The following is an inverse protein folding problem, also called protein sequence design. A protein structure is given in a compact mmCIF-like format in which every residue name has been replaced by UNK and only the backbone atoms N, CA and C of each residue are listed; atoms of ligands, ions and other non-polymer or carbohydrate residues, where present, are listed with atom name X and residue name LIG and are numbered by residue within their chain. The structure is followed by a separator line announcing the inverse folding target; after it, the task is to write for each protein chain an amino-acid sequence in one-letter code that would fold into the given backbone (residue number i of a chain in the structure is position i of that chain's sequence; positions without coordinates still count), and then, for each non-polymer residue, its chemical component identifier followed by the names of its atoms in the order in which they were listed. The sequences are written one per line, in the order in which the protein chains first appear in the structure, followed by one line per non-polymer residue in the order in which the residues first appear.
data_IF_555299245582
#
_entry.id   IF_555299245582
#
_cell.length_a   1.000
_cell.length_b   1.000
_cell.length_c   1.000
_cell.angle_alpha   90.00
_cell.angle_beta   90.00
_cell.angle_gamma   90.00
#
_symmetry.space_group_name_H-M   'P 1'
#
loop_
_entity.id
_entity.type
_entity.pdbx_description
1 polymer ?
#
# COMPACT_ATOMS: atom_id res chain seq x y z
N UNK A 1 30.57 21.22 3.39
CA UNK A 1 29.25 20.58 4.02
C UNK A 1 28.80 19.61 3.05
N UNK A 2 28.87 18.36 4.31
CA UNK A 2 28.52 17.42 2.92
C UNK A 2 27.23 17.53 1.79
N UNK A 3 27.15 17.07 0.50
CA UNK A 3 26.10 18.09 -0.08
C UNK A 3 25.48 16.59 -0.43
N UNK A 4 24.00 16.02 -0.35
CA UNK A 4 22.97 15.23 -1.06
C UNK A 4 21.95 16.04 -1.48
N UNK A 5 21.41 15.11 -2.57
CA UNK A 5 20.34 15.09 -3.43
C UNK A 5 19.32 13.89 -2.82
N UNK A 6 18.34 14.37 -2.91
CA UNK A 6 16.62 13.63 -2.64
C UNK A 6 15.93 13.20 -3.97
N UNK A 7 16.17 12.77 -4.99
CA UNK A 7 15.12 12.94 -5.90
C UNK A 7 14.17 12.50 -5.89
N UNK A 8 13.06 12.59 -5.40
CA UNK A 8 11.35 12.48 -4.93
C UNK A 8 11.07 12.84 -3.48
N UNK A 9 10.11 13.66 -3.56
CA UNK A 9 9.59 14.47 -2.43
C UNK A 9 8.44 13.66 -2.01
N UNK A 10 8.18 12.08 -2.68
CA UNK A 10 7.05 11.30 -1.03
C UNK A 10 7.89 10.48 -0.18
N UNK A 11 6.58 9.99 0.36
CA UNK A 11 7.32 9.62 1.84
C UNK A 11 8.39 9.01 2.08
N UNK A 12 9.16 8.17 0.95
CA UNK A 12 10.71 8.00 0.98
C UNK A 12 11.68 8.96 1.13
N UNK A 13 11.47 10.07 0.17
CA UNK A 13 11.97 11.05 0.38
C UNK A 13 11.72 11.85 1.70
N UNK A 14 10.87 12.12 2.22
CA UNK A 14 10.12 12.86 3.24
C UNK A 14 10.99 12.22 4.68
N UNK A 15 11.02 10.96 4.41
CA UNK A 15 11.70 10.29 5.78
C UNK A 15 13.30 9.83 5.56
N UNK A 16 13.45 10.25 4.24
CA UNK A 16 15.00 10.32 3.90
C UNK A 16 15.90 11.74 5.22
N UNK A 17 14.94 12.98 4.63
CA UNK A 17 15.16 13.97 5.05
C UNK A 17 14.96 14.00 6.75
N UNK A 18 14.18 13.51 7.15
CA UNK A 18 13.54 13.34 8.43
C UNK A 18 14.81 12.33 9.17
N UNK A 19 15.58 11.72 8.48
CA UNK A 19 16.50 10.71 9.02
C UNK A 19 17.65 11.37 9.08
N UNK A 20 17.91 12.24 7.70
CA UNK A 20 19.46 13.08 7.56
C UNK A 20 19.71 14.36 8.58
N UNK A 21 18.27 14.55 9.09
CA UNK A 21 18.06 15.84 9.84
C UNK A 21 18.72 15.44 11.54
N UNK A 22 18.64 14.10 11.80
CA UNK A 22 19.18 13.26 12.92
C UNK A 22 20.51 13.17 13.45
N UNK A 23 21.28 13.92 12.34
CA UNK A 23 22.75 14.11 11.82
C UNK A 23 23.21 15.29 12.69
N UNK A 24 24.40 15.50 13.90
CA UNK A 24 24.67 16.31 14.47
C UNK A 24 25.57 17.33 13.68
N UNK A 25 26.16 17.12 12.66
CA UNK A 25 26.75 17.91 11.54
C UNK A 25 25.69 18.23 10.54
N UNK A 26 25.83 19.48 10.60
CA UNK A 26 24.65 20.05 9.19
C UNK A 26 25.17 19.81 8.21
N UNK A 27 24.01 19.19 6.95
CA UNK A 27 24.25 18.86 5.43
C UNK A 27 23.43 19.52 5.13
N UNK A 28 24.55 20.08 3.67
CA UNK A 28 23.62 20.60 2.44
C UNK A 28 22.61 19.51 1.51
N UNK A 29 21.53 19.43 1.64
CA UNK A 29 20.29 19.24 0.56
C UNK A 29 19.70 19.43 0.10
N UNK A 30 19.72 19.08 -1.25
CA UNK A 30 19.11 19.26 -2.42
C UNK A 30 17.73 18.50 -2.60
N UNK A 31 16.37 18.87 -3.14
CA UNK A 31 15.22 18.09 -3.10
C UNK A 31 14.42 18.51 -3.96
N UNK A 32 14.24 17.58 -5.31
CA UNK A 32 13.78 17.64 -6.23
C UNK A 32 12.68 17.07 -6.53
N UNK A 33 11.45 17.78 -6.89
CA UNK A 33 10.14 16.73 -6.77
C UNK A 33 9.87 17.85 -8.30
N UNK A 34 9.46 16.10 -9.44
CA UNK A 34 8.88 17.02 -10.55
C UNK A 34 6.97 17.07 -10.29
N UNK A 35 6.69 17.01 -9.13
CA UNK A 35 5.02 17.74 -9.73
C UNK A 35 5.28 19.05 -9.20
N UNK A 36 4.00 19.74 -9.11
CA UNK A 36 3.99 21.04 -8.64
C UNK A 36 4.43 21.60 -7.25
N UNK A 37 4.37 20.18 -6.06
CA UNK A 37 4.05 20.80 -5.01
C UNK A 37 4.93 19.07 -4.19
N UNK A 38 5.97 19.54 -3.55
CA UNK A 38 6.70 18.64 -2.74
C UNK A 38 6.07 18.31 -1.81
N UNK A 39 6.44 17.11 -1.14
CA UNK A 39 6.04 16.45 0.03
C UNK A 39 4.38 15.63 0.23
N UNK A 40 3.78 15.45 -1.04
CA UNK A 40 2.53 14.56 -1.10
C UNK A 40 2.95 13.38 -1.16
N UNK A 41 3.63 13.36 -2.85
CA UNK A 41 4.00 11.61 -3.47
C UNK A 41 2.49 11.72 -4.18
N UNK A 42 2.78 10.68 -5.26
CA UNK A 42 1.88 10.99 -6.31
C UNK A 42 0.76 10.09 -6.43
N UNK A 43 0.98 8.73 -5.64
CA UNK A 43 -0.55 8.11 -4.59
C UNK A 43 -1.38 8.63 -4.08
N UNK A 44 -0.95 9.91 -3.61
CA UNK A 44 -1.68 10.99 -2.47
C UNK A 44 -2.06 11.75 -3.02
N UNK A 45 -2.02 12.47 -4.48
CA UNK A 45 -2.16 13.94 -5.63
C UNK A 45 -3.53 13.77 -5.25
N UNK A 46 -4.09 14.99 -4.98
CA UNK A 46 -5.34 14.89 -5.90
C UNK A 46 -5.75 15.30 -7.32
N UNK A 47 -4.56 15.62 -7.74
CA UNK A 47 -5.08 15.39 -8.99
C UNK A 47 -4.91 13.83 -9.49
N UNK A 48 -4.64 12.82 -9.14
CA UNK A 48 -4.30 11.37 -9.05
C UNK A 48 -5.41 10.52 -8.35
N UNK A 49 -6.33 11.45 -7.53
CA UNK A 49 -7.02 10.62 -6.72
C UNK A 49 -8.93 10.65 -6.10
N UNK A 50 -9.26 10.48 -5.82
CA UNK A 50 -10.64 11.04 -5.35
C UNK A 50 -10.69 11.00 -3.82
N UNK A 51 -12.14 11.74 -3.54
CA UNK A 51 -12.01 11.44 -2.17
C UNK A 51 -12.76 9.72 -1.97
N UNK A 52 -12.61 9.18 -2.66
CA UNK A 52 -13.64 7.72 -2.58
C UNK A 52 -12.26 6.94 -2.02
N UNK A 53 -11.66 7.33 -2.60
CA UNK A 53 -10.25 6.31 -2.59
C UNK A 53 -8.99 6.94 -1.23
N UNK A 54 -10.12 4.93 -0.59
CA UNK A 54 -9.10 5.24 1.01
C UNK A 54 -7.59 4.50 1.02
N UNK A 55 -6.55 4.93 1.55
CA UNK A 55 -5.25 4.47 1.92
C UNK A 55 -5.76 3.46 2.36
N UNK A 56 -4.54 2.28 1.95
CA UNK A 56 -4.55 0.75 2.13
C UNK A 56 -3.46 1.09 3.64
N UNK A 57 -3.64 1.81 4.40
CA UNK A 57 -2.46 2.02 5.81
C UNK A 57 -3.49 3.11 6.82
N UNK A 58 -3.60 2.71 7.89
CA UNK A 58 -4.12 3.53 8.99
C UNK A 58 -2.75 4.37 9.98
N UNK A 59 -3.53 5.09 10.68
CA UNK A 59 -2.29 5.71 11.70
C UNK A 59 -1.29 5.59 12.67
N UNK A 60 -1.89 4.02 12.75
CA UNK A 60 -1.31 3.50 13.74
C UNK A 60 0.30 2.76 12.94
N UNK A 61 0.05 2.69 11.80
CA UNK A 61 1.03 1.73 11.00
C UNK A 61 2.19 2.48 10.42
N UNK A 62 2.01 4.19 10.53
CA UNK A 62 2.43 5.11 9.98
C UNK A 62 3.48 5.53 10.91
N UNK A 63 4.59 5.49 10.53
CA UNK A 63 5.85 6.01 11.75
C UNK A 63 5.21 7.66 11.85
N UNK A 64 5.77 8.23 12.84
CA UNK A 64 5.36 9.58 12.99
C UNK A 64 6.62 10.22 12.80
N UNK A 65 6.40 11.82 12.15
CA UNK A 65 7.15 12.48 11.55
C UNK A 65 7.77 13.68 12.84
N UNK A 66 6.82 14.03 12.48
CA UNK A 66 6.53 15.35 14.36
C UNK A 66 5.56 15.08 15.39
N UNK A 67 4.62 14.77 14.26
CA UNK A 67 3.48 13.64 15.16
C UNK A 67 2.99 12.57 14.10
N UNK A 68 1.89 11.96 14.56
CA UNK A 68 1.21 10.97 14.37
C UNK A 68 0.26 11.47 13.24
N UNK A 69 -0.37 10.88 12.15
CA UNK A 69 -1.25 11.01 11.49
C UNK A 69 -3.02 11.23 12.13
N UNK A 70 -3.01 10.34 12.98
CA UNK A 70 -4.23 11.20 13.85
C UNK A 70 -4.36 12.09 14.62
N UNK A 71 -2.81 12.49 15.27
CA UNK A 71 -2.87 13.55 16.11
C UNK A 71 -3.05 14.63 15.06
N UNK A 72 -2.45 14.63 13.78
CA UNK A 72 -2.54 16.03 12.91
C UNK A 72 -3.98 15.99 12.27
N UNK A 73 -4.92 15.31 12.30
CA UNK A 73 -6.44 14.69 11.72
C UNK A 73 -7.20 15.50 13.03
N UNK A 74 -6.67 15.33 14.33
CA UNK A 74 -7.66 16.13 15.30
C UNK A 74 -7.45 17.38 15.59
N UNK A 75 -6.06 17.85 14.94
CA UNK A 75 -5.74 19.30 14.60
C UNK A 75 -6.57 19.94 13.62
N UNK A 76 -7.14 19.55 12.60
CA UNK A 76 -7.93 19.88 11.79
C UNK A 76 -9.14 20.30 11.91
N UNK A 77 -10.04 21.49 10.80
CA UNK A 77 -11.11 22.07 11.06
C UNK A 77 -12.03 21.00 11.00
N UNK A 78 -13.05 20.85 11.83
CA UNK A 78 -14.03 19.72 11.39
C UNK A 78 -14.32 19.69 9.80
N UNK A 79 -14.84 21.56 9.54
CA UNK A 79 -15.74 21.54 8.54
C UNK A 79 -14.48 21.14 7.07
N UNK A 80 -13.05 21.16 7.61
CA UNK A 80 -12.09 20.97 6.78
C UNK A 80 -12.32 19.17 6.31
N UNK A 81 -12.58 18.17 7.24
CA UNK A 81 -12.68 17.25 7.54
C UNK A 81 -13.77 16.66 6.64
N UNK A 82 -14.81 17.21 7.02
CA UNK A 82 -16.49 17.01 6.63
C UNK A 82 -16.13 16.77 4.94
N UNK A 83 -15.59 17.52 4.32
CA UNK A 83 -15.31 17.62 2.57
C UNK A 83 -14.89 16.50 2.43
N UNK A 84 -14.14 15.60 3.04
CA UNK A 84 -13.49 13.74 2.63
C UNK A 84 -14.57 13.24 3.63
N UNK A 85 -15.44 13.42 3.89
CA UNK A 85 -16.70 12.50 4.34
C UNK A 85 -16.11 12.20 5.82
N UNK A 86 -14.97 12.88 6.74
CA UNK A 86 -14.60 12.22 7.58
C UNK A 86 -15.19 12.96 8.84
N UNK A 87 -15.81 12.49 10.04
CA UNK A 87 -16.42 12.81 10.91
C UNK A 87 -14.97 13.30 12.46
N UNK A 88 -15.00 14.05 12.19
CA UNK A 88 -13.63 14.46 13.77
C UNK A 88 -13.93 13.80 15.35
N UNK A 89 -15.68 13.26 15.33
CA UNK A 89 -15.86 12.55 16.56
C UNK A 89 -15.85 11.07 16.35
N UNK A 90 -15.21 10.42 15.16
CA UNK A 90 -15.31 9.21 15.00
C UNK A 90 -13.58 8.70 14.62
N UNK A 91 -12.85 10.26 14.86
CA UNK A 91 -11.22 9.63 14.96
C UNK A 91 -10.29 8.57 15.24
N UNK A 92 -10.25 7.49 14.95
CA UNK A 92 -9.46 6.85 15.95
C UNK A 92 -8.41 6.10 14.77
N UNK A 93 -7.22 5.49 15.34
CA UNK A 93 -5.31 4.90 14.96
C UNK A 93 -5.80 4.35 13.98
N UNK A 94 -6.53 3.09 13.98
CA UNK A 94 -7.14 2.11 12.77
C UNK A 94 -8.45 2.30 11.78
N UNK A 95 -8.25 3.83 12.12
CA UNK A 95 -9.08 4.29 10.66
C UNK A 95 -8.35 4.31 9.23
N UNK A 96 -8.93 3.81 8.22
CA UNK A 96 -8.83 4.03 6.90
C UNK A 96 -9.65 5.54 6.26
N UNK A 97 -8.47 6.47 5.72
CA UNK A 97 -8.86 7.88 5.74
C UNK A 97 -8.89 7.52 4.04
N UNK A 98 -9.41 8.84 3.02
CA UNK A 98 -9.06 9.12 1.77
C UNK A 98 -7.68 9.09 1.84
N UNK A 99 -6.92 9.34 0.55
CA UNK A 99 -5.71 9.17 0.53
C UNK A 99 -5.33 10.83 0.26
N UNK A 100 -6.12 11.83 -0.44
CA UNK A 100 -5.81 12.80 -0.34
C UNK A 100 -5.14 13.60 0.65
N UNK A 101 -6.18 13.07 1.93
CA UNK A 101 -6.14 13.01 3.29
C UNK A 101 -4.78 13.21 3.87
N UNK A 102 -4.22 11.71 3.33
CA UNK A 102 -2.94 11.11 3.51
C UNK A 102 -1.73 12.54 2.84
N UNK A 103 -2.15 12.53 1.55
CA UNK A 103 -1.11 13.71 1.49
C UNK A 103 -0.91 14.98 2.07
N UNK A 104 -1.79 15.66 2.64
CA UNK A 104 -2.31 16.87 2.88
C UNK A 104 -1.10 16.85 4.04
N UNK A 105 -1.35 15.71 5.33
CA UNK A 105 -0.19 15.08 6.43
C UNK A 105 1.23 15.31 5.61
N UNK A 106 1.28 14.55 4.64
CA UNK A 106 2.42 14.44 4.33
C UNK A 106 3.48 15.83 4.04
N UNK A 107 2.74 16.51 3.20
CA UNK A 107 2.93 17.81 3.10
C UNK A 107 3.36 19.15 4.11
N UNK A 108 2.29 19.06 4.89
CA UNK A 108 2.44 19.83 6.74
C UNK A 108 3.66 19.23 6.94
N UNK A 109 4.09 17.71 7.37
CA UNK A 109 5.32 17.38 7.99
C UNK A 109 6.47 17.89 6.73
N UNK A 110 6.35 17.63 5.28
CA UNK A 110 7.39 18.01 4.89
C UNK A 110 7.76 19.45 5.28
N UNK A 111 6.85 20.33 4.97
CA UNK A 111 7.47 21.75 5.35
C UNK A 111 7.67 22.39 6.48
N UNK A 112 7.27 21.27 7.43
CA UNK A 112 7.63 21.68 8.57
C UNK A 112 9.16 21.12 8.88
N UNK A 113 9.44 19.67 8.42
CA UNK A 113 10.87 19.51 8.45
C UNK A 113 12.41 20.23 7.56
N UNK A 114 11.14 21.16 6.43
CA UNK A 114 12.50 21.94 5.63
C UNK A 114 12.68 23.34 7.04
N UNK A 115 11.72 23.61 7.51
CA UNK A 115 11.81 24.81 8.44
C UNK A 115 12.77 24.43 9.21
N UNK A 116 12.14 23.12 10.30
CA UNK A 116 13.37 22.79 11.32
C UNK A 116 14.87 22.32 10.84
N UNK A 117 14.80 22.24 9.35
CA UNK A 117 16.68 22.19 8.85
C UNK A 117 17.31 23.14 8.83
N UNK A 118 16.37 24.27 8.70
CA UNK A 118 16.94 25.78 8.43
C UNK A 118 16.99 26.24 9.77
N UNK A 119 16.63 26.24 10.72
CA UNK A 119 16.84 26.65 12.03
C UNK A 119 17.55 25.68 12.77
N UNK A 120 18.09 24.74 12.52
CA UNK A 120 19.24 23.74 12.63
C UNK A 120 20.40 23.89 11.68
N UNK A 121 20.50 25.05 11.01
CA UNK A 121 21.72 25.59 9.81
C UNK A 121 22.00 24.74 9.14
N UNK A 122 21.20 23.35 8.54
CA UNK A 122 20.91 22.52 7.29
C UNK A 122 21.29 23.94 5.90
N UNK A 123 21.81 23.52 5.07
CA UNK A 123 21.45 23.96 3.77
C UNK A 123 20.23 23.47 2.85
N UNK A 124 18.93 24.20 2.98
CA UNK A 124 18.23 23.25 2.87
C UNK A 124 17.07 23.87 1.03
N UNK A 125 17.62 23.15 0.05
CA UNK A 125 17.06 23.93 -1.09
C UNK A 125 16.32 22.52 -1.59
N UNK A 126 15.12 23.59 -1.89
CA UNK A 126 13.69 22.57 -2.88
C UNK A 126 13.40 23.02 -4.12
N UNK A 127 13.43 22.23 -4.64
CA UNK A 127 13.40 22.48 -6.43
C UNK A 127 11.64 21.74 -6.58
N UNK A 128 10.80 22.46 -6.60
CA UNK A 128 9.48 21.88 -7.18
C UNK A 128 9.14 22.12 -9.13
N UNK A 129 8.55 21.33 -9.40
CA UNK A 129 8.03 21.38 -11.04
C UNK A 129 9.89 20.81 -11.95
N UNK A 130 10.30 20.50 -11.13
CA UNK A 130 11.85 19.97 -11.34
C UNK A 130 12.21 18.43 -11.86
N UNK A 131 11.74 17.88 -12.58
CA UNK A 131 12.28 16.52 -13.26
C UNK A 131 14.19 16.26 -13.02
N UNK A 132 14.56 15.85 -12.80
CA UNK A 132 15.49 14.86 -12.75
C UNK A 132 15.53 13.66 -14.16
N UNK A 133 16.06 14.05 -14.95
CA UNK A 133 15.73 13.22 -15.99
C UNK A 133 17.24 12.27 -16.44
N UNK A 134 18.22 12.92 -15.94
CA UNK A 134 19.33 11.67 -15.47
C UNK A 134 20.25 12.02 -14.56
N UNK A 135 21.29 10.61 -14.57
CA UNK A 135 22.58 10.66 -12.77
C UNK A 135 23.54 10.41 -13.70
N UNK A 136 24.51 11.52 -13.43
CA UNK A 136 25.78 10.22 -14.18
C UNK A 136 26.78 10.46 -12.53
N UNK A 137 27.47 9.32 -12.37
CA UNK A 137 28.57 9.22 -11.35
C UNK A 137 29.71 9.41 -11.92
N UNK A 138 30.71 10.12 -10.96
CA UNK A 138 31.65 10.86 -11.73
C UNK A 138 32.96 10.68 -10.37
N UNK A 139 33.88 10.54 -10.60
CA UNK A 139 35.58 11.01 -9.74
C UNK A 139 34.85 11.95 -8.31
N UNK A 140 34.01 12.92 -8.58
CA UNK A 140 33.83 14.18 -7.99
C UNK A 140 32.44 13.62 -7.18
N UNK A 141 31.83 12.84 -7.63
CA UNK A 141 30.80 12.63 -6.87
C UNK A 141 29.27 12.09 -7.83
N UNK A 142 28.10 12.50 -7.33
CA UNK A 142 26.89 12.46 -8.34
C UNK A 142 26.37 13.66 -8.92
N UNK A 143 26.22 13.90 -10.32
CA UNK A 143 25.58 15.27 -11.00
C UNK A 143 24.21 14.57 -11.20
N UNK A 144 23.52 15.67 -11.48
CA UNK A 144 22.00 15.67 -11.79
C UNK A 144 21.60 16.32 -13.37
N UNK A 145 21.01 15.66 -13.65
CA UNK A 145 20.39 16.25 -15.15
C UNK A 145 19.06 16.85 -14.77
N UNK A 146 18.53 17.62 -15.00
CA UNK A 146 17.04 18.08 -14.75
C UNK A 146 16.44 18.89 -15.94
N UNK A 147 15.31 19.16 -15.83
CA UNK A 147 14.56 19.49 -17.06
C UNK A 147 14.54 21.16 -17.35
N UNK A 148 14.93 21.81 -15.78
CA UNK A 148 15.06 23.22 -15.37
C UNK A 148 16.53 23.47 -15.81
N UNK A 149 17.10 24.66 -16.68
CA UNK A 149 18.26 25.43 -16.44
C UNK A 149 19.02 25.67 -15.47
N UNK A 150 19.36 25.00 -14.15
CA UNK A 150 19.50 24.87 -12.88
C UNK A 150 21.36 24.84 -12.98
N UNK A 151 21.97 25.65 -12.28
CA UNK A 151 23.39 25.70 -12.34
C UNK A 151 24.01 24.11 -11.71
N UNK A 152 24.87 23.17 -12.97
CA UNK A 152 25.41 21.81 -12.38
C UNK A 152 26.31 21.67 -11.30
N UNK A 153 25.46 21.27 -10.24
CA UNK A 153 26.19 21.14 -9.09
C UNK A 153 26.52 19.46 -8.68
N UNK A 154 27.81 19.17 -7.95
CA UNK A 154 27.83 17.90 -7.67
C UNK A 154 27.97 17.82 -6.54
N UNK A 155 26.98 16.69 -6.29
CA UNK A 155 26.72 15.97 -4.88
C UNK A 155 27.65 14.55 -4.33
N UNK A 156 28.02 15.16 -2.69
CA UNK A 156 28.27 13.85 -2.50
C UNK A 156 27.97 12.39 -2.84
N UNK A 157 26.53 12.39 -2.19
CA UNK A 157 25.72 11.43 -2.66
C UNK A 157 24.33 11.80 -3.16
N UNK A 158 23.55 10.42 -3.43
CA UNK A 158 22.09 11.11 -3.99
C UNK A 158 21.33 9.84 -3.82
N UNK A 159 20.35 10.03 -3.00
CA UNK A 159 19.30 9.50 -2.83
C UNK A 159 17.76 9.24 -3.81
N UNK A 160 18.32 8.33 -4.48
CA UNK A 160 16.43 8.06 -5.54
C UNK A 160 15.15 7.69 -4.96
N UNK A 161 14.24 8.61 -4.78
CA UNK A 161 13.01 7.94 -3.80
C UNK A 161 12.06 8.26 -4.85
N UNK A 162 12.17 7.99 -6.16
CA UNK A 162 11.25 8.59 -7.21
C UNK A 162 10.04 7.39 -7.09
N UNK A 163 9.59 6.60 -6.32
CA UNK A 163 8.51 5.64 -6.07
C UNK A 163 8.63 5.02 -7.02
N UNK A 164 7.05 4.33 -7.77
CA UNK A 164 6.90 3.21 -8.46
C UNK A 164 6.74 4.17 -9.99
N UNK A 165 7.15 3.25 -11.16
CA UNK A 165 6.99 3.44 -12.46
C UNK A 165 5.18 2.93 -12.73
N UNK A 166 4.11 3.53 -12.73
CA UNK A 166 3.04 3.24 -13.30
C UNK A 166 3.07 3.01 -14.92
N UNK A 167 2.50 2.11 -15.31
CA UNK A 167 2.05 1.85 -16.83
C UNK A 167 2.00 3.34 -17.51
N UNK A 168 2.55 3.48 -18.77
CA UNK A 168 2.66 5.23 -19.38
C UNK A 168 1.34 5.38 -20.07
N UNK A 169 0.73 6.84 -19.94
CA UNK A 169 -0.47 6.89 -20.13
C UNK A 169 -0.60 6.95 -22.07
N UNK A 170 0.48 6.85 -22.70
CA UNK A 170 0.29 6.81 -24.04
C UNK A 170 -0.13 5.37 -24.47
N UNK A 171 0.14 4.62 -23.60
CA UNK A 171 -1.04 3.06 -23.73
C UNK A 171 -2.63 3.57 -24.18
N UNK A 172 -3.19 4.65 -23.23
CA UNK A 172 -4.23 4.84 -22.88
C UNK A 172 -4.97 5.26 -24.08
N UNK A 173 -6.49 4.27 -24.53
CA UNK A 173 -7.48 5.05 -25.52
C UNK A 173 -8.89 5.68 -25.16
N UNK A 174 -9.65 6.05 -25.81
CA UNK A 174 -11.28 6.08 -25.38
C UNK A 174 -11.77 5.35 -24.85
N UNK A 175 -11.43 4.10 -24.66
CA UNK A 175 -11.92 2.56 -24.61
C UNK A 175 -11.26 1.49 -23.50
N UNK A 176 -9.83 2.27 -23.22
CA UNK A 176 -8.68 1.24 -22.48
C UNK A 176 -7.75 2.22 -21.93
N UNK A 177 -8.06 1.93 -20.23
CA UNK A 177 -7.13 2.67 -19.40
C UNK A 177 -6.47 1.45 -18.72
N UNK A 178 -4.96 1.79 -19.15
CA UNK A 178 -3.87 0.65 -18.27
C UNK A 178 -3.83 0.77 -16.54
N UNK A 179 -4.11 1.99 -16.26
CA UNK A 179 -4.66 1.98 -14.73
C UNK A 179 -5.70 3.01 -14.10
N UNK A 180 -6.74 3.12 -13.19
CA UNK A 180 -7.00 4.17 -13.05
C UNK A 180 -6.94 5.64 -12.99
N UNK A 181 -5.24 6.06 -13.11
CA UNK A 181 -4.76 7.04 -13.09
C UNK A 181 -4.20 7.31 -14.24
N UNK A 182 -4.52 6.30 -15.59
CA UNK A 182 -4.35 6.89 -17.01
C UNK A 182 -5.57 7.63 -17.68
N UNK A 183 -6.14 8.96 -16.75
CA UNK A 183 -7.31 9.16 -16.94
C UNK A 183 -8.64 9.05 -16.94
N UNK A 184 -8.86 7.61 -16.29
CA UNK A 184 -10.45 7.00 -15.92
C UNK A 184 -11.17 8.27 -15.13
N UNK A 185 -10.06 8.17 -14.60
CA UNK A 185 -10.71 9.72 -13.08
C UNK A 185 -11.77 11.01 -14.10
N UNK A 186 -11.25 11.24 -14.95
CA UNK A 186 -11.69 12.27 -15.62
C UNK A 186 -12.55 12.21 -17.09
N UNK A 187 -12.28 10.70 -17.53
CA UNK A 187 -13.21 10.00 -18.36
C UNK A 187 -14.51 9.78 -18.00
N UNK A 188 -15.43 10.40 -19.19
CA UNK A 188 -16.91 10.28 -18.78
C UNK A 188 -17.21 8.68 -19.61
N UNK A 189 -17.75 7.52 -18.68
CA UNK A 189 -18.17 6.26 -18.68
C UNK A 189 -19.43 6.06 -19.40
N UNK A 190 -19.90 5.96 -20.14
CA UNK A 190 -21.06 5.53 -20.73
C UNK A 190 -21.77 4.61 -19.41
N UNK A 191 -22.93 4.24 -19.24
CA UNK A 191 -23.64 3.01 -18.90
C UNK A 191 -23.50 1.78 -20.01
N UNK A 192 -22.40 0.92 -19.86
CA UNK A 192 -22.48 -0.17 -20.39
C UNK A 192 -21.27 -1.22 -19.83
N UNK A 193 -21.29 -1.78 -20.63
CA UNK A 193 -19.92 -3.43 -20.44
C UNK A 193 -18.46 -2.76 -19.62
N UNK A 194 -17.88 -2.97 -18.59
CA UNK A 194 -16.84 -2.77 -18.29
C UNK A 194 -16.11 -3.46 -17.59
N UNK A 195 -15.13 -3.85 -18.04
CA UNK A 195 -14.18 -5.68 -17.51
C UNK A 195 -12.93 -4.36 -17.24
N UNK A 196 -12.69 -4.76 -15.99
CA UNK A 196 -11.41 -4.56 -14.94
C UNK A 196 -10.41 -5.43 -14.60
N UNK A 197 -9.18 -5.23 -15.09
CA UNK A 197 -8.18 -6.54 -15.10
C UNK A 197 -7.80 -6.22 -13.60
N UNK A 198 -7.95 -6.68 -12.46
CA UNK A 198 -7.81 -6.92 -10.85
C UNK A 198 -8.94 -6.77 -9.99
N UNK A 199 -8.77 -7.55 -9.14
CA UNK A 199 -9.38 -6.90 -7.88
C UNK A 199 -8.70 -6.87 -7.01
N UNK A 200 -7.45 -6.16 -6.74
CA UNK A 200 -7.03 -5.19 -5.59
C UNK A 200 -7.44 -3.93 -5.68
N UNK A 201 -6.74 -3.50 -4.72
CA UNK A 201 -7.54 -2.02 -4.11
C UNK A 201 -7.72 -1.25 -5.58
N UNK A 202 -6.43 -0.90 -6.15
CA UNK A 202 -6.34 0.07 -7.59
C UNK A 202 -7.97 -0.96 -8.50
N UNK A 203 -7.62 -1.97 -8.99
CA UNK A 203 -8.91 -2.67 -9.45
C UNK A 203 -10.55 -2.71 -9.08
N UNK A 204 -10.70 -2.30 -7.50
CA UNK A 204 -12.04 -1.51 -7.05
C UNK A 204 -11.52 -0.47 -7.29
N UNK A 205 -10.77 0.49 -7.14
CA UNK A 205 -10.68 2.32 -7.03
C UNK A 205 -11.16 2.69 -8.66
N UNK A 206 -10.60 1.73 -9.47
CA UNK A 206 -11.30 1.82 -11.16
C UNK A 206 -12.93 1.12 -11.02
N UNK A 207 -13.46 0.56 -10.16
CA UNK A 207 -14.66 -0.39 -10.11
C UNK A 207 -15.70 1.38 -9.49
N UNK A 208 -15.12 1.74 -8.16
CA UNK A 208 -15.91 3.09 -7.81
C UNK A 208 -15.32 4.42 -8.69
N UNK A 209 -14.42 5.04 -9.47
CA UNK A 209 -14.27 5.87 -9.84
C UNK A 209 -15.39 5.43 -11.65
N UNK A 210 -16.02 4.54 -12.22
CA UNK A 210 -16.49 4.10 -12.95
C UNK A 210 -18.40 4.35 -12.24
N UNK A 211 -18.60 3.77 -11.44
CA UNK A 211 -20.10 3.34 -10.60
C UNK A 211 -20.54 4.87 -10.09
N UNK A 212 -19.33 5.66 -9.59
CA UNK A 212 -19.82 7.26 -8.94
C UNK A 212 -20.69 8.13 -10.08
N UNK A 213 -20.59 7.66 -11.10
CA UNK A 213 -21.03 8.46 -12.52
C UNK A 213 -22.35 8.03 -13.04
N UNK A 214 -22.97 6.71 -12.17
CA UNK A 214 -24.23 6.38 -12.59
C UNK A 214 -24.92 6.23 -11.25
N UNK A 215 -24.69 6.80 -10.01
CA UNK A 215 -25.24 6.46 -8.95
C UNK A 215 -24.21 6.96 -8.04
N UNK A 216 -24.89 6.66 -6.35
CA UNK A 216 -24.57 7.05 -5.31
C UNK A 216 -24.23 6.76 -4.00
N UNK A 217 -23.13 6.56 -3.58
CA UNK A 217 -23.46 4.94 -1.99
C UNK A 217 -23.84 6.46 -1.33
N UNK A 218 -24.87 5.72 -0.79
CA UNK A 218 -25.74 5.49 1.13
C UNK A 218 -25.10 5.17 2.36
N UNK A 219 -24.68 5.63 2.97
CA UNK A 219 -23.96 4.97 4.50
C UNK A 219 -24.98 4.98 5.57
N UNK A 220 -25.14 4.30 6.07
CA UNK A 220 -26.46 4.65 7.43
C UNK A 220 -25.51 4.45 8.69
N UNK A 221 -25.98 4.51 10.42
CA UNK A 221 -25.25 4.96 11.37
C UNK A 221 -24.80 3.86 11.86
N UNK A 222 -25.27 2.69 11.09
CA UNK A 222 -24.93 1.02 11.13
C UNK A 222 -23.50 1.06 10.17
N UNK A 223 -22.98 1.80 9.43
CA UNK A 223 -21.92 0.83 8.35
C UNK A 223 -22.62 -0.10 7.24
N UNK A 224 -23.70 0.21 6.96
CA UNK A 224 -24.18 -0.12 6.13
C UNK A 224 -24.73 0.70 5.17
N UNK A 225 -23.77 0.46 3.62
CA UNK A 225 -23.99 0.81 2.58
C UNK A 225 -24.65 0.12 1.38
N UNK A 226 -25.58 1.33 0.90
CA UNK A 226 -26.41 0.62 0.07
C UNK A 226 -25.95 1.64 -1.76
N UNK A 227 -25.99 1.14 -2.33
CA UNK A 227 -25.68 1.99 -3.73
C UNK A 227 -26.77 1.87 -4.56
N UNK A 228 -27.36 3.62 -4.75
CA UNK A 228 -28.82 3.88 -5.13
C UNK A 228 -28.06 4.59 -6.71
N UNK A 229 -28.31 3.41 -8.00
CA UNK A 229 -28.20 3.49 -8.65
C UNK A 229 -29.07 4.53 -9.65
N UNK A 230 -29.02 5.59 -10.70
CA UNK A 230 -29.48 6.07 -11.64
C UNK A 230 -30.40 5.32 -12.56
N UNK A 231 -31.52 5.93 -12.61
CA UNK A 231 -32.31 5.49 -13.90
C UNK A 231 -31.71 5.51 -14.98
N UNK A 232 -31.23 5.70 -15.24
CA UNK A 232 -30.40 5.68 -16.77
C UNK A 232 -29.61 5.03 -16.93
N UNK A 233 -29.30 4.78 -15.95
CA UNK A 233 -27.71 3.69 -15.53
C UNK A 233 -28.02 2.01 -16.06
N UNK A 234 -29.42 1.64 -16.35
CA UNK A 234 -29.86 0.14 -16.09
C UNK A 234 -28.66 -0.57 -17.02
N UNK A 235 -28.01 -0.31 -17.83
CA UNK A 235 -26.63 -1.14 -18.93
C UNK A 235 -25.50 -1.12 -18.23
N UNK A 236 -25.46 -0.51 -17.13
CA UNK A 236 -23.92 -0.57 -16.43
C UNK A 236 -23.66 -1.77 -16.18
N UNK A 237 -23.02 -2.89 -16.24
CA UNK A 237 -22.27 -3.97 -15.75
C UNK A 237 -20.68 -3.84 -15.76
N UNK A 238 -20.18 -4.18 -14.58
CA UNK A 238 -18.53 -3.92 -14.17
C UNK A 238 -18.25 -5.17 -13.78
N UNK A 239 -17.23 -5.99 -14.70
CA UNK A 239 -16.94 -7.49 -14.58
C UNK A 239 -15.30 -7.10 -13.89
N UNK A 240 -15.13 -7.59 -12.74
CA UNK A 240 -13.89 -7.94 -11.80
C UNK A 240 -12.94 -9.03 -12.77
N UNK A 241 -12.11 -9.15 -13.18
CA UNK A 241 -11.41 -10.19 -13.77
C UNK A 241 -9.83 -10.38 -12.64
N UNK A 242 -10.17 -11.40 -11.89
CA UNK A 242 -8.48 -11.65 -10.77
C UNK A 242 -8.34 -13.31 -11.92
N UNK A 243 -7.06 -13.64 -12.00
CA UNK A 243 -5.81 -14.54 -11.89
C UNK A 243 -6.80 -16.19 -11.41
N UNK A 244 -7.10 -15.79 -10.24
CA UNK A 244 -7.36 -16.52 -9.30
C UNK A 244 -8.91 -16.91 -9.47
N UNK A 245 -9.90 -16.12 -9.90
CA UNK A 245 -11.47 -15.78 -9.64
C UNK A 245 -12.03 -15.97 -8.15
N UNK A 246 -10.27 -14.64 -7.13
CA UNK A 246 -10.71 -14.46 -6.30
C UNK A 246 -11.15 -13.07 -6.19
N UNK A 247 -11.77 -12.61 -4.73
CA UNK A 247 -11.52 -11.26 -4.43
C UNK A 247 -10.95 -11.23 -2.89
N UNK A 248 -10.37 -9.92 -2.91
CA UNK A 248 -9.27 -9.83 -1.45
C UNK A 248 -10.19 -10.01 -0.08
N UNK A 249 -9.48 -10.07 0.64
CA UNK A 249 -10.15 -10.01 2.25
C UNK A 249 -9.83 -8.41 2.90
N UNK A 250 -10.68 -8.83 3.56
CA UNK A 250 -11.02 -7.04 4.55
C UNK A 250 -9.77 -7.17 5.42
N UNK A 251 -8.89 -6.35 5.49
CA UNK A 251 -7.78 -5.86 6.25
C UNK A 251 -8.41 -5.99 8.10
N UNK A 252 -7.83 -6.98 8.50
CA UNK A 252 -8.22 -7.49 9.75
C UNK A 252 -7.56 -6.67 10.97
N UNK A 253 -8.13 -7.10 12.75
CA UNK A 253 -7.26 -6.63 13.54
C UNK A 253 -6.20 -7.35 13.55
N UNK A 254 -5.15 -6.57 14.04
CA UNK A 254 -3.62 -7.28 14.73
C UNK A 254 -2.97 -6.75 15.97
N UNK A 255 -2.13 -7.05 16.89
CA UNK A 255 -1.44 -6.21 17.56
C UNK A 255 -0.32 -5.19 16.70
N UNK A 256 -0.20 -3.94 17.06
CA UNK A 256 0.67 -2.75 16.73
C UNK A 256 1.65 -2.00 17.59
N UNK A 257 2.80 -2.16 17.89
CA UNK A 257 3.75 -2.78 16.89
C UNK A 257 3.60 -4.25 16.83
N UNK A 258 4.11 -4.77 15.82
CA UNK A 258 4.20 -6.17 15.14
C UNK A 258 5.10 -6.94 16.52
N UNK A 259 4.50 -8.16 17.04
CA UNK A 259 5.31 -9.14 17.83
C UNK A 259 6.08 -10.19 17.29
N UNK A 260 7.43 -10.26 18.03
CA UNK A 260 8.31 -11.09 17.09
C UNK A 260 7.99 -12.35 16.92
N UNK A 261 8.29 -13.13 15.86
CA UNK A 261 8.02 -14.46 15.43
C UNK A 261 8.98 -15.29 16.38
N UNK A 262 8.49 -16.16 17.22
CA UNK A 262 9.57 -17.12 18.12
C UNK A 262 10.10 -17.96 17.47
N UNK A 263 10.29 -18.89 16.24
CA UNK A 263 11.07 -19.75 15.21
C UNK A 263 11.72 -19.05 14.15
N UNK A 264 11.15 -18.02 13.45
CA UNK A 264 11.90 -18.02 12.48
C UNK A 264 12.29 -16.16 13.06
N UNK A 265 13.32 -16.69 13.69
CA UNK A 265 14.17 -15.88 14.04
C UNK A 265 15.01 -15.20 13.18
N UNK A 266 15.65 -13.75 13.53
CA UNK A 266 16.76 -13.32 12.38
C UNK A 266 18.24 -14.38 12.81
N UNK A 267 18.27 -14.32 14.00
CA UNK A 267 19.23 -15.63 14.10
C UNK A 267 19.03 -16.94 13.56
N UNK A 268 17.69 -17.56 13.24
CA UNK A 268 17.68 -18.69 12.59
C UNK A 268 17.90 -18.53 10.76
N UNK A 269 17.33 -17.84 10.56
CA UNK A 269 17.37 -17.36 9.06
C UNK A 269 18.82 -17.17 8.98
N UNK A 270 19.38 -16.81 9.06
CA UNK A 270 20.95 -15.90 8.98
C UNK A 270 21.56 -17.58 9.43
N UNK A 271 21.61 -18.46 10.43
CA UNK A 271 22.16 -19.32 10.26
C UNK A 271 21.45 -20.40 9.18
N UNK A 272 20.61 -20.48 8.40
CA UNK A 272 20.17 -21.05 7.18
C UNK A 272 20.93 -20.92 6.04
N UNK A 273 21.07 -19.41 5.93
CA UNK A 273 21.79 -18.91 4.91
C UNK A 273 23.13 -18.75 4.45
N UNK A 274 23.63 -19.22 5.77
CA UNK A 274 24.98 -19.64 6.01
C UNK A 274 25.35 -21.27 5.79
N UNK A 275 24.18 -21.78 5.95
CA UNK A 275 24.73 -23.47 5.08
C UNK A 275 24.70 -23.62 3.31
N UNK A 276 24.25 -22.45 2.89
CA UNK A 276 24.49 -22.02 1.25
C UNK A 276 23.18 -21.86 0.62
N UNK A 277 23.13 -21.65 -0.50
CA UNK A 277 21.91 -21.33 -1.56
C UNK A 277 21.51 -22.33 -1.64
N UNK A 278 21.76 -23.80 -2.00
CA UNK A 278 20.88 -24.86 -2.38
C UNK A 278 20.10 -25.30 -1.24
N UNK A 279 18.93 -25.89 -1.95
CA UNK A 279 17.77 -25.76 -0.78
C UNK A 279 17.73 -24.93 0.64
N UNK A 280 17.75 -23.70 0.28
CA UNK A 280 17.70 -22.80 1.49
C UNK A 280 15.92 -22.29 1.45
N UNK A 281 15.62 -22.22 0.21
CA UNK A 281 14.02 -22.18 0.05
C UNK A 281 13.16 -23.37 1.04
N UNK A 282 13.67 -24.59 0.97
CA UNK A 282 13.21 -25.63 1.81
C UNK A 282 13.27 -25.56 2.84
N UNK A 283 14.48 -25.31 3.32
CA UNK A 283 15.28 -25.28 4.72
C UNK A 283 14.14 -23.87 5.64
N UNK A 284 13.77 -22.96 5.05
CA UNK A 284 13.07 -22.26 5.34
C UNK A 284 11.80 -22.10 5.53
N UNK A 285 11.27 -22.84 4.68
CA UNK A 285 10.24 -23.07 4.52
C UNK A 285 9.64 -24.56 5.39
N UNK A 286 10.40 -25.27 6.15
CA UNK A 286 10.41 -25.88 7.27
C UNK A 286 10.13 -24.69 8.79
N UNK A 287 10.72 -23.83 8.84
CA UNK A 287 10.54 -22.92 9.74
C UNK A 287 9.55 -22.48 9.84
N UNK A 288 9.04 -21.83 8.87
CA UNK A 288 7.73 -21.72 8.32
C UNK A 288 6.52 -22.40 8.96
N UNK A 289 6.83 -23.04 8.61
CA UNK A 289 5.48 -25.04 9.13
C UNK A 289 5.59 -24.55 10.60
N UNK A 290 6.95 -24.88 11.21
CA UNK A 290 6.75 -24.91 12.80
C UNK A 290 6.26 -23.45 13.15
N UNK A 291 6.79 -22.09 12.76
CA UNK A 291 5.98 -21.25 13.53
C UNK A 291 4.56 -20.77 13.29
N UNK A 292 4.10 -21.35 12.29
CA UNK A 292 2.30 -21.20 11.66
C UNK A 292 2.12 -22.15 13.32
N UNK A 293 2.55 -23.64 13.32
CA UNK A 293 2.09 -24.62 13.69
C UNK A 293 2.24 -24.34 15.40
N UNK A 294 3.27 -23.61 15.73
CA UNK A 294 3.51 -23.10 17.07
C UNK A 294 2.07 -22.43 17.71
N UNK A 295 1.63 -20.70 16.95
CA UNK A 295 0.79 -20.06 16.69
C UNK A 295 -0.88 -20.76 16.36
N UNK A 296 -0.64 -21.52 15.78
CA UNK A 296 -2.00 -21.83 15.51
C UNK A 296 -2.19 -23.57 14.88
N UNK A 297 -2.36 -24.63 16.03
CA UNK A 297 -2.16 -25.71 15.71
C UNK A 297 -3.48 -26.69 14.84
N UNK A 298 -4.44 -25.62 15.32
CA UNK A 298 -5.88 -26.47 14.55
C UNK A 298 -5.72 -25.81 13.31
N UNK A 299 -5.55 -24.62 12.79
CA UNK A 299 -5.37 -24.22 11.63
C UNK A 299 -4.57 -25.32 10.64
N UNK A 300 -3.49 -25.06 11.56
CA UNK A 300 -2.15 -26.07 10.84
C UNK A 300 -2.94 -27.46 10.22
N UNK A 301 -3.50 -28.51 11.47
CA UNK A 301 -4.25 -29.25 10.94
C UNK A 301 -5.42 -29.38 10.14
N UNK A 302 -5.94 -28.01 10.21
CA UNK A 302 -6.73 -28.33 9.06
C UNK A 302 -6.48 -28.29 7.44
N UNK A 303 -5.49 -27.65 7.14
CA UNK A 303 -5.24 -27.43 6.24
C UNK A 303 -3.83 -28.35 5.80
N UNK A 304 -3.49 -29.13 6.75
CA UNK A 304 -2.78 -30.53 6.59
C UNK A 304 -1.03 -29.56 6.26
N UNK A 305 -0.72 -28.75 6.83
CA UNK A 305 0.44 -27.92 6.83
C UNK A 305 1.75 -28.54 6.70
N UNK A 306 1.72 -29.50 7.76
CA UNK A 306 2.65 -30.52 7.79
C UNK A 306 3.25 -31.32 6.30
N UNK A 307 2.26 -31.86 5.68
CA UNK A 307 2.26 -32.60 4.38
C UNK A 307 2.66 -31.54 2.97
N UNK A 308 2.86 -30.03 3.36
CA UNK A 308 3.07 -29.01 1.70
C UNK A 308 4.29 -28.83 2.49
N UNK A 309 4.90 -28.10 1.11
CA UNK A 309 6.36 -28.13 0.90
C UNK A 309 5.88 -26.64 0.17
N UNK A 310 6.80 -25.85 -0.16
CA UNK A 310 6.89 -23.91 -1.10
C UNK A 310 6.28 -24.06 -1.85
N UNK A 311 6.10 -25.38 -2.86
CA UNK A 311 5.73 -25.45 -4.30
C UNK A 311 3.67 -26.05 -4.26
N UNK A 312 3.78 -26.52 -2.83
CA UNK A 312 2.03 -26.75 -2.97
C UNK A 312 1.08 -25.64 -1.82
N UNK A 313 1.97 -25.16 -0.80
CA UNK A 313 1.52 -23.98 0.29
C UNK A 313 0.47 -22.94 -0.30
N UNK A 314 0.75 -22.52 -1.37
CA UNK A 314 0.07 -21.63 -2.06
C UNK A 314 -1.49 -22.04 -2.67
N UNK A 315 -1.23 -23.20 -3.15
CA UNK A 315 -2.57 -24.11 -3.79
C UNK A 315 -3.48 -24.65 -2.25
N UNK A 316 -2.66 -24.85 -1.40
CA UNK A 316 -3.93 -25.25 0.00
C UNK A 316 -4.00 -23.96 0.64
N UNK A 317 -3.65 -22.88 0.50
CA UNK A 317 -3.97 -20.89 1.07
C UNK A 317 -5.27 -20.92 0.29
N UNK A 318 -5.43 -21.28 -0.78
CA UNK A 318 -6.07 -20.43 -1.83
C UNK A 318 -7.71 -21.41 -1.69
N UNK A 319 -7.07 -22.62 -1.41
CA UNK A 319 -8.14 -23.85 -1.82
C UNK A 319 -9.48 -23.74 -1.57
N UNK A 320 -9.79 -22.71 -0.36
CA UNK A 320 -11.23 -23.23 0.38
C UNK A 320 -12.19 -21.51 -0.39
N UNK A 321 -11.14 -20.79 -0.84
CA UNK A 321 -11.61 -19.39 -1.15
C UNK A 321 -12.13 -19.81 -2.56
N UNK A 322 -11.49 -20.54 -3.56
CA UNK A 322 -11.65 -20.92 -5.22
C UNK A 322 -12.70 -21.57 -5.02
N UNK A 323 -13.39 -22.41 -3.84
CA UNK A 323 -14.62 -23.33 -4.02
C UNK A 323 -15.63 -22.83 -3.78
N UNK A 324 -15.87 -21.43 -3.21
CA UNK A 324 -16.63 -20.14 -2.85
C UNK A 324 -17.30 -19.24 -3.78
N UNK A 325 -18.31 -18.85 -4.06
CA UNK A 325 -18.67 -17.50 -4.61
C UNK A 325 -17.85 -16.54 -3.91
N UNK A 326 -17.08 -16.02 -5.15
CA UNK A 326 -16.61 -14.36 -4.23
C UNK A 326 -16.89 -13.64 -3.45
N UNK A 327 -18.05 -12.80 -3.70
CA UNK A 327 -19.10 -12.10 -2.65
C UNK A 327 -19.64 -12.94 -1.74
N UNK A 328 -19.74 -14.17 -1.60
CA UNK A 328 -20.35 -14.50 -0.12
C UNK A 328 -19.36 -14.88 0.83
N UNK A 329 -18.49 -15.17 -0.09
CA UNK A 329 -16.71 -15.22 0.80
C UNK A 329 -16.53 -13.61 1.57
N UNK A 330 -16.94 -12.91 0.31
CA UNK A 330 -16.42 -11.48 0.89
C UNK A 330 -17.05 -11.35 2.06
N UNK A 331 -18.65 -11.37 2.17
CA UNK A 331 -19.59 -10.87 3.06
C UNK A 331 -19.00 -11.98 4.49
N UNK A 332 -18.69 -12.97 4.13
CA UNK A 332 -18.79 -13.95 4.98
C UNK A 332 -17.45 -13.19 6.34
N UNK A 333 -16.45 -12.83 5.35
CA UNK A 333 -15.00 -12.46 5.95
C UNK A 333 -15.09 -11.29 6.23
N UNK A 334 -15.85 -10.09 5.23
CA UNK A 334 -16.50 -8.56 5.97
C UNK A 334 -16.74 -8.71 7.60
N UNK A 335 -18.07 -9.86 7.74
CA UNK A 335 -18.55 -10.18 9.28
C UNK A 335 -17.66 -10.95 10.06
N UNK A 336 -16.73 -11.35 9.82
CA UNK A 336 -15.78 -11.91 10.76
C UNK A 336 -14.87 -11.18 11.26
N UNK A 337 -14.25 -10.16 10.21
CA UNK A 337 -13.18 -8.96 10.39
C UNK A 337 -13.67 -8.06 11.33
N UNK A 338 -15.45 -7.53 11.20
CA UNK A 338 -15.50 -6.81 11.64
C UNK A 338 -16.07 -7.03 13.48
N UNK A 339 -16.35 -8.24 13.58
CA UNK A 339 -16.22 -8.76 14.86
C UNK A 339 -14.68 -9.04 15.23
N UNK A 340 -13.62 -9.39 14.58
CA UNK A 340 -12.48 -9.26 15.40
C UNK A 340 -12.19 -8.44 15.56
N UNK A 341 -12.36 -6.71 14.95
CA UNK A 341 -12.03 -6.10 15.48
C UNK A 341 -13.06 -4.96 16.44
N UNK A 342 -14.24 -5.40 16.62
CA UNK A 342 -14.66 -4.89 18.01
C UNK A 342 -14.29 -5.84 19.24
N UNK A 343 -13.83 -7.10 18.94
CA UNK A 343 -13.50 -7.96 20.08
C UNK A 343 -12.17 -8.13 20.24
N UNK A 344 -11.79 -7.04 19.57
CA UNK A 344 -9.81 -7.18 19.56
C UNK A 344 -9.16 -8.29 19.38
N UNK A 345 -9.77 -9.33 18.49
CA UNK A 345 -9.68 -10.77 18.70
C UNK A 345 -8.26 -10.85 17.63
N UNK A 346 -7.28 -11.16 17.84
CA UNK A 346 -6.62 -11.75 16.55
C UNK A 346 -6.05 -13.01 15.91
N UNK A 347 -6.52 -13.26 14.73
CA UNK A 347 -6.80 -14.36 13.90
C UNK A 347 -5.17 -15.31 14.38
N UNK A 348 -4.34 -15.98 14.71
CA UNK A 348 -2.87 -16.38 15.13
C UNK A 348 -2.37 -16.70 14.02
N UNK A 349 -2.70 -17.66 12.91
CA UNK A 349 -2.32 -18.19 11.68
C UNK A 349 -1.94 -16.98 10.75
N UNK A 350 -3.23 -16.50 10.84
CA UNK A 350 -3.11 -14.45 9.85
C UNK A 350 -1.97 -13.99 9.91
N UNK A 351 -1.80 -13.65 11.21
CA UNK A 351 -0.94 -12.55 11.80
C UNK A 351 0.34 -13.14 11.67
N UNK A 352 0.75 -14.48 12.20
CA UNK A 352 2.05 -15.28 11.63
C UNK A 352 2.12 -15.07 10.13
N UNK A 353 1.39 -15.12 9.21
CA UNK A 353 1.93 -14.93 7.95
C UNK A 353 2.21 -13.52 7.89
N UNK A 354 1.39 -12.71 8.14
CA UNK A 354 1.72 -11.14 8.26
C UNK A 354 3.07 -10.56 8.55
N UNK A 355 3.47 -11.51 9.51
CA UNK A 355 4.98 -11.13 9.76
C UNK A 355 5.75 -11.74 9.57
N UNK A 356 5.48 -13.25 8.59
CA UNK A 356 6.58 -13.98 7.93
C UNK A 356 6.92 -13.00 6.80
N UNK A 357 5.89 -12.31 6.42
CA UNK A 357 6.24 -11.67 4.76
C UNK A 357 7.97 -10.52 5.09
N UNK A 358 8.17 -9.84 6.55
CA UNK A 358 9.18 -9.04 6.25
C UNK A 358 10.04 -9.77 6.77
N UNK A 359 10.56 -11.04 7.58
CA UNK A 359 11.32 -11.70 7.87
C UNK A 359 12.01 -12.60 7.23
N UNK A 360 11.03 -13.34 6.04
CA UNK A 360 11.25 -13.95 5.00
C UNK A 360 12.03 -13.30 3.23
N UNK A 361 11.40 -11.98 3.64
CA UNK A 361 12.19 -11.07 2.88
C UNK A 361 13.93 -11.31 2.84
N UNK A 362 14.33 -10.86 3.77
CA UNK A 362 15.74 -11.34 4.25
C UNK A 362 16.56 -12.18 3.27
N UNK A 363 15.91 -13.46 2.95
CA UNK A 363 16.16 -14.92 2.22
C UNK A 363 16.46 -14.31 0.87
N UNK A 364 15.50 -13.41 -0.11
CA UNK A 364 15.53 -13.44 -1.20
C UNK A 364 16.63 -13.44 -2.03
N UNK A 365 17.79 -12.45 -1.71
CA UNK A 365 18.96 -12.11 -2.14
C UNK A 365 20.39 -13.35 -2.21
N UNK A 366 19.70 -14.25 -1.12
CA UNK A 366 20.39 -15.80 -0.95
C UNK A 366 19.93 -16.53 -1.98
N UNK A 367 19.01 -16.22 -2.51
CA UNK A 367 18.26 -17.67 -3.49
C UNK A 367 18.98 -17.18 -4.70
N UNK A 368 19.32 -18.80 -5.04
CA UNK A 368 19.15 -19.15 -6.82
C UNK A 368 18.19 -18.94 -7.04
N UNK A 369 18.53 -18.76 -8.81
CA UNK A 369 17.67 -18.29 -9.51
C UNK A 369 15.95 -19.57 -9.78
N UNK A 370 16.73 -20.80 -9.40
CA UNK A 370 15.73 -22.11 -9.32
C UNK A 370 14.44 -21.40 -8.43
N UNK A 371 15.10 -21.09 -7.19
CA UNK A 371 14.44 -20.95 -6.02
C UNK A 371 13.50 -19.59 -5.96
N UNK A 372 14.51 -18.27 -6.32
CA UNK A 372 13.92 -17.24 -6.66
C UNK A 372 12.10 -17.75 -7.50
N UNK A 373 12.50 -18.41 -8.35
CA UNK A 373 10.84 -18.85 -9.74
C UNK A 373 10.22 -19.50 -8.31
N UNK A 374 10.41 -20.32 -7.68
CA UNK A 374 9.62 -21.19 -6.30
C UNK A 374 9.15 -20.60 -5.85
N UNK A 375 9.83 -19.07 -5.00
CA UNK A 375 9.21 -18.39 -3.95
C UNK A 375 8.60 -17.43 -4.92
N UNK A 376 8.56 -17.07 -5.73
CA UNK A 376 7.98 -15.78 -6.90
C UNK A 376 6.53 -16.66 -6.87
N UNK A 377 6.37 -17.96 -7.57
CA UNK A 377 5.63 -18.81 -8.21
C UNK A 377 4.13 -18.77 -6.65
N UNK A 378 5.04 -19.76 -5.32
CA UNK A 378 4.40 -20.18 -3.81
C UNK A 378 4.31 -18.64 -3.65
N UNK A 379 5.41 -19.10 -2.24
CA UNK A 379 4.96 -18.04 -1.27
C UNK A 379 4.79 -16.45 -1.28
N UNK A 380 5.67 -16.06 -2.24
CA UNK A 380 5.46 -14.27 -2.18
C UNK A 380 3.62 -14.62 -2.29
N UNK A 381 3.42 -14.57 -3.41
CA UNK A 381 1.73 -14.67 -3.05
C UNK A 381 0.93 -15.19 -1.68
N UNK A 382 1.32 -15.67 -1.31
CA UNK A 382 1.00 -15.86 -0.03
C UNK A 382 0.75 -14.41 0.69
N UNK A 383 1.79 -14.23 1.00
CA UNK A 383 2.38 -12.90 1.32
C UNK A 383 1.70 -11.62 1.11
N UNK A 384 1.56 -11.41 -0.74
CA UNK A 384 0.72 -10.61 -1.36
C UNK A 384 -0.52 -10.25 -0.94
N UNK A 385 -0.72 -11.47 -0.72
CA UNK A 385 -2.66 -11.45 -0.47
C UNK A 385 -2.98 -11.22 1.00
N UNK A 386 -1.93 -11.89 1.60
CA UNK A 386 -2.53 -11.38 3.37
C UNK A 386 -2.35 -10.17 4.01
N UNK A 387 -0.95 -9.62 3.03
CA UNK A 387 -0.70 -7.99 3.43
C UNK A 387 -1.01 -6.96 2.46
N UNK A 388 -1.63 -7.44 1.75
CA UNK A 388 -3.05 -6.42 0.71
C UNK A 388 -4.20 -6.47 1.05
N UNK A 389 -4.42 -6.80 2.05
CA UNK A 389 -6.01 -6.67 2.63
C UNK A 389 -6.62 -5.81 2.78
N UNK A 390 -7.73 -5.34 2.21
CA UNK A 390 -8.02 -3.50 1.74
C UNK A 390 -9.29 -3.48 2.84
N UNK A 391 -9.47 -2.11 3.05
CA UNK A 391 -10.38 -1.48 3.77
C UNK A 391 -11.66 -1.86 3.53
N UNK A 392 -12.01 -2.73 4.65
CA UNK A 392 -13.58 -2.93 5.11
C UNK A 392 -14.79 -2.21 4.15
N UNK A 393 -14.55 -0.87 4.37
CA UNK A 393 -15.20 -0.47 3.36
C UNK A 393 -15.49 0.03 1.64
N UNK A 394 -13.98 -0.66 1.62
CA UNK A 394 -14.35 -0.63 -0.14
C UNK A 394 -14.79 -2.16 -0.01
N UNK A 395 -14.93 -3.37 0.67
CA UNK A 395 -15.88 -4.44 0.47
C UNK A 395 -17.14 -4.08 1.08
N UNK A 396 -17.61 -3.02 1.56
CA UNK A 396 -18.92 -3.11 1.67
C UNK A 396 -19.55 -2.04 0.32
N UNK A 397 -18.61 -1.17 -0.14
CA UNK A 397 -18.98 -0.37 -1.36
C UNK A 397 -19.22 -1.72 -2.66
N UNK A 398 -18.14 -2.78 -2.44
CA UNK A 398 -18.33 -3.64 -3.86
C UNK A 398 -19.84 -4.38 -3.46
N UNK A 399 -19.61 -4.94 -1.85
CA UNK A 399 -21.15 -5.63 -1.98
C UNK A 399 -22.79 -4.78 -2.12
N UNK A 400 -22.95 -3.85 -1.99
CA UNK A 400 -23.59 -2.75 -2.19
C UNK A 400 -23.88 -2.46 -4.34
N UNK A 401 -22.52 -2.50 -4.55
CA UNK A 401 -22.80 -2.25 -6.22
C UNK A 401 -23.67 -3.79 -6.88
N UNK A 402 -22.99 -4.94 -6.44
CA UNK A 402 -23.55 -6.05 -6.60
C UNK A 402 -25.30 -6.57 -6.13
N UNK A 403 -25.72 -5.78 -4.84
CA UNK A 403 -26.85 -5.69 -4.31
C UNK A 403 -27.87 -5.30 -5.27
N UNK A 404 -27.02 -3.56 -5.83
CA UNK A 404 -27.90 -3.22 -6.41
C UNK A 404 -27.63 -3.51 -8.40
N UNK A 405 -27.13 -4.74 -8.59
CA UNK A 405 -27.31 -5.48 -9.57
C UNK A 405 -26.34 -5.03 -10.70
N UNK A 406 -24.94 -4.61 -10.21
CA UNK A 406 -24.18 -3.88 -11.18
C UNK A 406 -23.20 -4.95 -11.50
#
# INVERSE_FOLDING_TARGET
MKKIAIVGAGPTGIYTLFSLLQQQTPLSISIFEQADEAGVGMPYSDEENSKMMLANIASIEIPPINCTYLEWLQKQEASHLQRYGVKKETLHDRQFLPRILLGEYFRDQFLRLVDQARQQKFAVAVYESCQVTDLQITNAGVMLATNQDLPSETFDLAVIATGHVWPDEEEATRTYFPSPWSGLMEAKVDACNVGIMGTSLSGLDAAMAVAIQHGSFIEDDKQHVVFHRDNASEKLNITLMSRTGILPEADFYCPIPYEPLHIVTDQALNAEIQKGEEGLLDRVFRLIVEEIKFADPDWSQRIALESLNVDSFAQAWFAERKQRDPFDWAEKNLQEVERNKREKHTVPWRYVILRLHEAVQEIVPHLNEHDHKRFSKGLARVFIDNYAAIPSESIRRLLALREAGI
#
